data_IF_405254224152
#
_entry.id   IF_405254224152
#
_cell.length_a   1.000
_cell.length_b   1.000
_cell.length_c   1.000
_cell.angle_alpha   90.00
_cell.angle_beta   90.00
_cell.angle_gamma   90.00
#
_symmetry.space_group_name_H-M   'P 1'
#
loop_
_entity.id
_entity.type
_entity.pdbx_description
1 polymer ?
#
# COMPACT_ATOMS: atom_id res chain seq x y z
N UNK A 1 18.03 -47.62 4.18
CA UNK A 1 17.16 -46.68 4.64
C UNK A 1 17.64 -46.70 6.13
N UNK A 2 18.82 -45.36 6.40
CA UNK A 2 19.60 -45.63 7.59
C UNK A 2 19.27 -44.06 8.20
N UNK A 3 18.17 -45.02 9.43
CA UNK A 3 17.87 -43.98 10.70
C UNK A 3 18.79 -42.92 11.71
N UNK A 4 17.79 -41.48 11.17
CA UNK A 4 17.97 -40.48 11.48
C UNK A 4 18.00 -40.33 13.33
N UNK A 5 18.79 -41.23 14.12
CA UNK A 5 18.74 -41.07 15.17
C UNK A 5 20.32 -41.52 16.44
N UNK A 6 21.17 -41.99 16.06
CA UNK A 6 22.25 -42.45 16.65
C UNK A 6 23.37 -41.86 16.49
N UNK A 7 23.92 -40.49 16.46
CA UNK A 7 24.80 -39.61 16.20
C UNK A 7 24.71 -38.40 17.50
N UNK A 8 25.45 -38.57 18.33
CA UNK A 8 25.47 -37.42 19.53
C UNK A 8 25.99 -36.34 18.92
N UNK A 9 25.64 -35.55 19.62
CA UNK A 9 25.56 -33.94 19.43
C UNK A 9 27.16 -33.64 18.89
N UNK A 10 27.87 -34.58 20.21
CA UNK A 10 29.75 -34.01 19.23
C UNK A 10 30.01 -34.84 17.88
N UNK A 11 29.69 -36.09 17.74
CA UNK A 11 29.78 -36.96 16.27
C UNK A 11 29.02 -35.70 15.37
N UNK A 12 28.00 -35.27 15.32
CA UNK A 12 27.34 -34.61 14.55
C UNK A 12 28.68 -33.28 13.77
N UNK A 13 28.51 -32.54 15.40
CA UNK A 13 30.02 -31.36 15.36
C UNK A 13 31.23 -32.03 14.41
N UNK A 14 31.91 -32.63 15.01
CA UNK A 14 33.14 -33.34 14.30
C UNK A 14 32.87 -33.76 12.54
N UNK A 15 31.64 -34.23 12.56
CA UNK A 15 31.11 -34.74 10.87
C UNK A 15 30.77 -33.22 10.00
N UNK A 16 30.34 -32.04 11.09
CA UNK A 16 30.28 -30.64 10.59
C UNK A 16 32.10 -30.36 10.02
N UNK A 17 32.40 -30.43 10.57
CA UNK A 17 33.86 -29.34 10.63
C UNK A 17 34.29 -30.23 9.06
N UNK A 18 34.31 -31.37 9.01
CA UNK A 18 34.71 -32.66 8.32
C UNK A 18 33.83 -32.10 6.94
N UNK A 19 32.77 -32.07 6.68
CA UNK A 19 31.82 -31.88 5.42
C UNK A 19 31.81 -30.29 5.09
N UNK A 20 31.92 -29.28 5.85
CA UNK A 20 31.89 -28.06 5.45
C UNK A 20 33.36 -28.03 4.82
N UNK A 21 34.43 -28.57 4.90
CA UNK A 21 35.39 -28.45 4.50
C UNK A 21 35.77 -28.98 3.15
N UNK A 22 34.81 -29.83 2.98
CA UNK A 22 35.33 -30.82 1.99
C UNK A 22 34.23 -30.09 0.93
N UNK A 23 33.22 -29.77 1.28
CA UNK A 23 32.29 -28.93 0.15
C UNK A 23 32.54 -27.64 -0.22
N UNK A 24 33.94 -27.38 0.11
CA UNK A 24 34.74 -25.87 -0.38
C UNK A 24 35.46 -26.08 -1.65
N UNK A 25 35.73 -27.89 -1.70
CA UNK A 25 36.41 -28.39 -2.71
C UNK A 25 36.21 -29.30 -4.37
N UNK A 26 35.07 -29.64 -3.31
CA UNK A 26 33.92 -30.21 -4.30
C UNK A 26 33.17 -29.68 -5.33
N UNK A 27 33.09 -30.39 -6.88
CA UNK A 27 32.46 -29.63 -8.15
C UNK A 27 30.51 -29.15 -7.23
N UNK A 28 30.09 -27.99 -8.16
CA UNK A 28 28.48 -27.99 -8.22
C UNK A 28 27.40 -28.81 -7.95
N UNK A 29 27.52 -29.63 -8.86
CA UNK A 29 26.48 -30.90 -8.89
C UNK A 29 26.30 -31.60 -7.66
N UNK A 30 27.87 -31.86 -7.45
CA UNK A 30 28.04 -32.76 -6.04
C UNK A 30 27.33 -31.95 -4.83
N UNK A 31 27.89 -30.73 -4.78
CA UNK A 31 27.06 -30.39 -3.61
C UNK A 31 25.58 -29.68 -3.82
N UNK A 32 24.64 -29.84 -4.93
CA UNK A 32 23.50 -29.56 -4.80
C UNK A 32 22.75 -31.27 -4.99
N UNK A 33 23.42 -32.26 -5.26
CA UNK A 33 22.87 -33.61 -5.19
C UNK A 33 23.26 -33.61 -3.35
N UNK A 34 24.23 -33.51 -2.45
CA UNK A 34 24.18 -33.79 -1.05
C UNK A 34 23.40 -32.80 -0.78
N UNK A 35 23.14 -31.32 -0.70
CA UNK A 35 22.21 -30.69 -0.27
C UNK A 35 21.15 -30.76 -0.13
N UNK A 36 20.20 -31.45 -1.46
CA UNK A 36 18.95 -32.05 -1.93
C UNK A 36 19.00 -33.13 -0.53
N UNK A 37 19.76 -34.38 -0.27
CA UNK A 37 19.82 -35.13 0.46
C UNK A 37 19.70 -34.67 1.89
N UNK A 38 20.42 -33.60 2.29
CA UNK A 38 20.35 -33.13 3.65
C UNK A 38 19.05 -32.45 3.83
N UNK A 39 18.53 -31.94 2.83
CA UNK A 39 17.17 -30.84 2.87
C UNK A 39 16.41 -31.26 4.29
N UNK A 40 15.98 -32.38 4.25
CA UNK A 40 14.92 -32.50 4.83
C UNK A 40 15.37 -33.47 6.11
N UNK A 41 16.19 -33.52 6.46
CA UNK A 41 17.26 -34.14 7.80
C UNK A 41 16.81 -33.55 9.21
N UNK A 42 16.26 -33.68 10.13
CA UNK A 42 16.12 -32.75 11.20
C UNK A 42 17.56 -32.82 12.42
N UNK A 43 18.68 -33.69 12.15
CA UNK A 43 19.59 -33.81 12.36
C UNK A 43 21.18 -33.38 11.85
N UNK A 44 20.76 -32.78 10.81
CA UNK A 44 21.67 -32.40 9.90
C UNK A 44 22.74 -31.12 10.41
N UNK A 45 23.70 -31.62 10.21
CA UNK A 45 25.18 -30.86 10.78
C UNK A 45 24.74 -28.95 10.48
N UNK A 46 24.68 -28.25 11.40
CA UNK A 46 24.11 -26.71 11.23
C UNK A 46 25.19 -25.78 10.83
N UNK A 47 26.49 -26.03 10.16
CA UNK A 47 27.93 -25.52 9.65
C UNK A 47 27.30 -25.77 8.37
N UNK A 48 27.40 -27.04 7.81
CA UNK A 48 26.96 -27.92 6.90
C UNK A 48 25.71 -27.27 5.55
N UNK A 49 24.57 -27.22 6.80
CA UNK A 49 23.43 -26.56 6.23
C UNK A 49 23.46 -24.86 5.86
N UNK A 50 24.17 -24.21 7.01
CA UNK A 50 24.63 -22.58 6.48
C UNK A 50 25.32 -22.50 5.40
N UNK A 51 26.50 -23.68 5.44
CA UNK A 51 27.23 -23.11 4.31
C UNK A 51 26.45 -23.66 2.48
N UNK A 52 25.60 -24.82 2.76
CA UNK A 52 24.90 -24.55 1.48
C UNK A 52 23.91 -24.18 1.34
N UNK A 53 23.10 -23.62 2.33
CA UNK A 53 22.65 -22.43 1.94
C UNK A 53 22.82 -20.96 1.72
N UNK A 54 24.30 -20.82 1.97
CA UNK A 54 24.95 -19.61 1.24
C UNK A 54 25.71 -19.85 0.14
N UNK A 55 25.46 -20.96 -0.51
CA UNK A 55 25.92 -20.86 -1.96
C UNK A 55 25.65 -19.89 -2.73
N UNK A 56 26.76 -19.58 -3.76
CA UNK A 56 26.03 -18.66 -4.79
C UNK A 56 25.40 -19.19 -5.97
N UNK A 57 25.70 -20.73 -6.31
CA UNK A 57 24.56 -21.48 -6.78
C UNK A 57 22.57 -21.56 -6.80
N UNK A 58 22.36 -21.24 -7.01
CA UNK A 58 20.67 -21.66 -6.32
C UNK A 58 20.42 -23.22 -6.90
N UNK A 59 20.98 -23.49 -7.38
CA UNK A 59 20.49 -25.31 -7.28
C UNK A 59 21.37 -25.77 -6.53
N UNK A 60 22.20 -25.40 -5.73
CA UNK A 60 22.68 -26.28 -4.07
C UNK A 60 21.63 -25.49 -3.23
N UNK A 61 21.41 -24.30 -3.48
CA UNK A 61 20.92 -23.44 -1.92
C UNK A 61 19.50 -23.86 -1.61
N UNK A 62 18.87 -23.63 -2.89
CA UNK A 62 17.26 -23.88 -2.58
C UNK A 62 16.95 -24.82 -2.13
N UNK A 63 17.21 -26.60 -2.19
CA UNK A 63 16.61 -27.33 -1.50
C UNK A 63 16.63 -26.71 -0.23
N UNK A 64 17.75 -26.26 0.39
CA UNK A 64 17.68 -26.10 1.91
C UNK A 64 17.16 -24.82 2.44
N UNK A 65 17.06 -24.02 1.39
CA UNK A 65 16.29 -22.83 2.25
C UNK A 65 14.81 -22.92 1.69
N UNK A 66 14.20 -24.28 1.14
CA UNK A 66 12.90 -24.38 0.87
C UNK A 66 12.36 -25.17 2.33
N UNK A 67 13.20 -26.42 2.48
CA UNK A 67 12.74 -27.23 3.42
C UNK A 67 13.56 -27.91 4.42
N UNK A 68 14.41 -27.08 5.21
CA UNK A 68 15.87 -27.17 6.23
C UNK A 68 15.13 -26.91 7.03
N UNK A 69 14.77 -27.95 8.06
CA UNK A 69 14.08 -27.54 9.36
C UNK A 69 15.45 -26.56 10.25
N UNK A 70 16.40 -27.05 10.02
CA UNK A 70 18.00 -26.52 10.98
C UNK A 70 18.23 -24.94 10.51
N UNK A 71 17.72 -24.34 9.63
CA UNK A 71 17.95 -22.65 9.43
C UNK A 71 16.64 -21.87 10.77
N UNK A 72 17.72 -21.63 11.01
CA UNK A 72 17.28 -20.46 12.03
C UNK A 72 16.57 -19.22 11.52
N UNK A 73 15.91 -18.10 11.91
CA UNK A 73 14.96 -17.32 11.39
C UNK A 73 16.29 -15.95 11.14
N UNK A 74 17.28 -16.10 12.05
CA UNK A 74 18.18 -14.83 11.86
C UNK A 74 18.99 -15.36 10.78
N UNK A 75 19.13 -16.69 10.08
CA UNK A 75 20.02 -17.21 9.51
C UNK A 75 19.08 -16.66 7.90
N UNK A 76 17.93 -17.61 7.82
CA UNK A 76 17.03 -16.95 7.02
C UNK A 76 16.53 -15.64 6.16
N UNK A 77 16.53 -14.67 7.31
CA UNK A 77 16.78 -13.16 7.19
C UNK A 77 18.24 -12.34 6.64
N UNK A 78 18.92 -12.81 7.19
CA UNK A 78 20.47 -12.61 6.53
C UNK A 78 20.74 -12.99 5.32
N UNK A 79 20.22 -14.18 4.58
CA UNK A 79 20.48 -14.65 3.41
C UNK A 79 19.64 -13.88 2.63
N UNK A 80 18.41 -13.81 2.80
CA UNK A 80 17.52 -13.20 1.70
C UNK A 80 17.95 -11.60 1.71
N UNK A 81 18.83 -11.31 2.77
CA UNK A 81 19.66 -9.60 2.52
C UNK A 81 20.45 -9.55 1.36
N UNK A 82 21.21 -10.62 1.36
CA UNK A 82 22.56 -10.67 1.06
C UNK A 82 22.30 -11.53 -0.55
N UNK A 83 21.22 -12.40 -0.74
CA UNK A 83 22.16 -13.01 -1.77
C UNK A 83 20.78 -12.69 -3.31
N UNK A 84 21.04 -13.85 -3.86
CA UNK A 84 20.18 -13.78 -5.49
C UNK A 84 18.21 -13.73 -5.56
N UNK A 85 17.92 -13.15 -5.89
CA UNK A 85 16.45 -13.01 -6.52
C UNK A 85 15.70 -14.45 -5.81
N UNK A 86 17.09 -15.60 -6.79
CA UNK A 86 16.30 -16.92 -6.53
C UNK A 86 16.61 -17.74 -5.11
N UNK A 87 17.60 -17.28 -4.60
CA UNK A 87 17.09 -17.79 -3.09
C UNK A 87 15.94 -17.17 -2.36
N UNK A 88 15.99 -15.97 -2.40
CA UNK A 88 14.65 -15.29 -1.80
C UNK A 88 13.26 -15.91 -2.38
N UNK A 89 13.15 -16.44 -3.95
CA UNK A 89 12.06 -17.04 -3.87
C UNK A 89 11.94 -18.64 -3.21
N UNK A 90 12.68 -18.94 -3.33
CA UNK A 90 13.53 -20.48 -2.68
C UNK A 90 12.83 -19.85 -1.18
N UNK A 91 12.96 -19.35 -0.25
CA UNK A 91 13.00 -18.92 1.04
C UNK A 91 11.49 -18.55 1.60
N UNK A 92 10.97 -17.63 0.30
CA UNK A 92 9.35 -17.38 0.00
C UNK A 92 8.56 -18.74 0.08
N UNK A 93 9.20 -19.96 -0.59
CA UNK A 93 8.11 -21.30 -0.42
C UNK A 93 8.09 -22.02 0.86
N UNK A 94 9.14 -21.46 1.53
CA UNK A 94 9.07 -22.24 3.29
C UNK A 94 7.40 -22.51 3.51
N UNK A 95 7.14 -23.78 4.32
CA UNK A 95 5.79 -23.81 4.77
C UNK A 95 5.28 -22.37 5.68
N UNK A 96 6.43 -22.45 6.94
CA UNK A 96 5.80 -21.50 7.62
C UNK A 96 6.88 -20.08 7.09
N UNK A 97 6.94 -18.78 7.25
CA UNK A 97 7.58 -17.72 6.96
C UNK A 97 6.87 -16.67 8.29
N UNK A 98 8.09 -15.91 9.06
CA UNK A 98 8.03 -15.44 10.75
C UNK A 98 7.83 -13.75 10.23
N UNK A 99 7.33 -12.85 10.49
CA UNK A 99 7.53 -11.47 10.42
C UNK A 99 8.73 -11.01 9.92
N UNK A 100 9.85 -10.89 10.52
CA UNK A 100 11.15 -10.46 10.05
C UNK A 100 11.91 -11.28 8.72
N UNK A 101 11.26 -12.37 8.46
CA UNK A 101 11.74 -12.65 7.36
C UNK A 101 10.80 -12.25 5.64
N UNK A 102 9.42 -12.29 6.29
CA UNK A 102 8.41 -11.86 5.26
C UNK A 102 9.10 -10.00 4.83
N UNK A 103 9.21 -9.36 6.00
CA UNK A 103 9.73 -8.25 5.36
C UNK A 103 10.83 -7.90 4.55
N UNK A 104 11.94 -8.66 5.08
CA UNK A 104 12.64 -8.68 3.83
C UNK A 104 12.45 -9.17 2.20
N UNK A 105 11.48 -10.36 2.31
CA UNK A 105 11.21 -10.30 1.45
C UNK A 105 10.57 -9.71 0.12
N UNK A 106 9.69 -8.99 0.75
CA UNK A 106 8.68 -8.24 0.64
C UNK A 106 9.60 -6.72 0.14
N UNK A 107 10.33 -6.33 1.00
CA UNK A 107 11.16 -5.03 0.61
C UNK A 107 11.95 -5.34 -0.34
N UNK A 108 12.96 -6.50 -0.57
CA UNK A 108 14.22 -6.35 -1.69
C UNK A 108 13.81 -7.17 -2.52
N UNK A 109 12.37 -8.20 -2.29
CA UNK A 109 11.94 -9.31 -3.36
C UNK A 109 11.79 -8.52 -5.10
N UNK A 110 11.66 -9.23 -5.99
CA UNK A 110 10.94 -9.07 -7.37
C UNK A 110 9.68 -9.44 -6.95
N UNK A 111 8.99 -9.00 -8.20
CA UNK A 111 7.56 -9.55 -8.10
C UNK A 111 7.29 -10.95 -7.64
N UNK A 112 7.78 -11.74 -8.00
CA UNK A 112 8.02 -13.15 -8.37
C UNK A 112 7.65 -13.94 -6.97
N UNK A 113 8.96 -13.15 -6.10
CA UNK A 113 9.08 -13.39 -4.73
C UNK A 113 8.21 -12.83 -3.80
N UNK A 114 7.28 -11.96 -4.30
CA UNK A 114 6.18 -11.02 -3.51
C UNK A 114 4.64 -11.75 -3.59
N UNK A 115 4.62 -12.11 -4.53
CA UNK A 115 3.61 -13.01 -5.18
C UNK A 115 3.99 -14.34 -4.19
N UNK A 116 4.91 -14.89 -4.18
CA UNK A 116 5.39 -16.12 -3.53
C UNK A 116 4.90 -16.48 -2.00
N UNK A 117 5.48 -15.09 -1.76
CA UNK A 117 5.23 -15.17 -0.05
C UNK A 117 3.85 -14.67 0.05
N UNK A 118 3.31 -13.76 -0.53
CA UNK A 118 1.59 -13.64 0.15
C UNK A 118 1.08 -14.57 -0.70
N UNK A 119 0.86 -15.45 -1.28
CA UNK A 119 0.63 -16.97 -1.37
C UNK A 119 0.50 -18.55 -0.52
N UNK A 120 1.76 -17.48 0.23
CA UNK A 120 1.68 -18.98 1.28
C UNK A 120 1.20 -18.57 2.50
N UNK A 121 0.38 -19.25 2.40
CA UNK A 121 -0.87 -19.67 4.09
C UNK A 121 0.04 -19.48 5.18
N UNK A 122 0.92 -19.74 5.27
CA UNK A 122 1.85 -19.94 6.89
C UNK A 122 2.78 -18.83 7.00
N UNK A 123 2.96 -17.53 5.73
CA UNK A 123 3.65 -16.72 6.22
C UNK A 123 2.61 -15.22 7.20
N UNK A 124 3.64 -14.88 8.25
CA UNK A 124 3.08 -13.95 8.82
C UNK A 124 3.87 -12.64 8.57
N UNK A 125 2.94 -11.65 8.29
CA UNK A 125 3.59 -10.20 8.18
C UNK A 125 3.49 -9.03 9.06
N UNK A 126 4.55 -8.46 8.98
CA UNK A 126 4.34 -7.25 9.94
C UNK A 126 3.45 -6.28 9.40
N UNK A 127 2.69 -5.18 10.28
CA UNK A 127 1.77 -3.76 9.86
C UNK A 127 2.99 -3.22 8.99
N UNK A 128 4.30 -3.47 8.76
CA UNK A 128 4.76 -2.49 7.68
C UNK A 128 4.95 -3.38 6.44
N UNK A 129 5.63 -4.94 6.62
CA UNK A 129 5.10 -5.78 5.53
C UNK A 129 3.82 -5.89 4.90
N UNK A 130 3.31 -6.28 5.07
CA UNK A 130 1.92 -6.12 4.90
C UNK A 130 1.36 -4.20 3.72
N UNK A 131 1.85 -3.26 5.14
CA UNK A 131 2.11 -1.88 4.06
C UNK A 131 2.42 -2.52 2.75
N UNK A 132 3.95 -2.51 2.76
CA UNK A 132 4.41 -2.48 1.43
C UNK A 132 4.47 -3.57 0.51
N UNK A 133 3.71 -4.91 1.25
CA UNK A 133 2.32 -5.95 -0.17
C UNK A 133 1.80 -4.77 -0.58
N UNK A 134 0.49 -4.39 -0.05
CA UNK A 134 -0.46 -3.24 -0.42
C UNK A 134 -0.08 -2.16 -1.49
N UNK A 135 0.80 -1.69 -1.09
CA UNK A 135 1.74 -0.55 -1.95
C UNK A 135 2.11 -1.31 -3.26
N UNK A 136 2.64 -2.28 -3.11
CA UNK A 136 3.35 -3.10 -4.61
C UNK A 136 2.40 -3.48 -5.45
N UNK A 137 1.17 -4.49 -4.99
CA UNK A 137 0.25 -4.83 -5.48
C UNK A 137 -0.91 -3.91 -6.06
N UNK A 138 -0.12 -2.71 -5.79
CA UNK A 138 -1.25 -1.18 -6.81
C UNK A 138 -1.42 -1.49 -8.29
N UNK A 139 -0.68 -1.63 -8.56
CA UNK A 139 -0.25 -2.17 -10.40
C UNK A 139 0.03 -3.99 -10.80
N UNK A 140 -0.17 -4.65 -9.53
CA UNK A 140 0.34 -6.43 -9.34
C UNK A 140 -0.75 -6.56 -9.26
N UNK A 141 -2.02 -7.30 -10.83
CA UNK A 141 -2.63 -8.29 -9.88
C UNK A 141 -2.58 -9.29 -9.37
N UNK A 142 -1.63 -10.18 -9.93
CA UNK A 142 -1.13 -11.09 -9.59
C UNK A 142 -1.36 -11.24 -7.65
N UNK A 143 -0.24 -9.94 -7.41
CA UNK A 143 -0.31 -9.62 -5.93
C UNK A 143 -1.33 -9.24 -5.44
N UNK A 144 -2.23 -8.63 -5.84
CA UNK A 144 -3.22 -8.23 -5.09
C UNK A 144 -4.67 -9.34 -5.14
N UNK A 145 -4.42 -10.42 -6.06
CA UNK A 145 -4.99 -11.42 -5.79
C UNK A 145 -4.99 -12.42 -4.82
N UNK A 146 -3.83 -12.71 -4.48
CA UNK A 146 -3.01 -13.43 -3.65
C UNK A 146 -3.57 -12.47 -1.94
N UNK A 147 -3.47 -11.43 -1.74
CA UNK A 147 -3.56 -10.48 -0.93
C UNK A 147 -5.13 -11.13 -0.28
N UNK A 148 -5.65 -10.39 -1.55
CA UNK A 148 -7.42 -10.43 -1.87
C UNK A 148 -8.03 -11.81 -1.08
N UNK A 149 -7.49 -12.72 -1.48
CA UNK A 149 -7.38 -14.35 -1.21
C UNK A 149 -7.41 -14.81 0.45
N UNK A 150 -6.88 -14.06 1.14
CA UNK A 150 -6.07 -14.33 2.28
C UNK A 150 -7.17 -13.80 3.66
N UNK A 151 -7.76 -15.40 4.38
CA UNK A 151 -8.79 -14.81 5.40
C UNK A 151 -7.75 -13.77 6.55
N UNK A 152 -7.37 -13.76 6.83
CA UNK A 152 -5.76 -13.54 8.28
C UNK A 152 -5.90 -11.79 7.82
N UNK A 153 -6.19 -11.67 6.57
CA UNK A 153 -6.05 -9.81 6.81
C UNK A 153 -7.13 -8.97 6.97
N UNK A 154 -7.02 -7.71 7.57
CA UNK A 154 -8.12 -7.01 8.13
C UNK A 154 -8.66 -6.83 7.57
N UNK A 155 -10.11 -6.34 7.35
CA UNK A 155 -10.66 -5.14 6.40
C UNK A 155 -10.27 -4.14 5.90
N UNK A 156 -9.93 -3.26 7.06
CA UNK A 156 -9.26 -2.18 6.54
C UNK A 156 -8.22 -2.22 5.64
N UNK A 157 -7.31 -3.68 5.52
CA UNK A 157 -5.89 -3.60 4.54
C UNK A 157 -6.72 -3.80 3.12
N UNK A 158 -8.08 -4.57 3.43
CA UNK A 158 -8.43 -4.66 1.85
C UNK A 158 -8.66 -3.31 1.40
N UNK A 159 -9.32 -2.86 2.22
CA UNK A 159 -9.55 -1.46 1.80
C UNK A 159 -9.02 -0.43 1.41
N UNK A 160 -7.78 -0.52 1.57
CA UNK A 160 -6.61 0.58 1.14
C UNK A 160 -6.26 0.20 0.28
N UNK A 161 -6.12 -1.62 0.07
CA UNK A 161 -5.84 -2.34 -1.15
C UNK A 161 -6.94 -1.96 -2.10
N UNK A 162 -8.04 -1.80 -2.27
CA UNK A 162 -8.67 -2.04 -3.27
C UNK A 162 -9.09 -0.16 -4.02
N UNK A 163 -8.89 0.78 -2.51
CA UNK A 163 -8.67 2.42 -2.72
C UNK A 163 -7.77 2.54 -4.01
N UNK A 164 -6.79 1.88 -3.53
CA UNK A 164 -5.25 2.58 -4.29
C UNK A 164 -4.80 1.75 -5.43
N UNK A 165 -5.32 0.90 -5.84
CA UNK A 165 -5.39 -0.39 -6.58
C UNK A 165 -6.02 0.30 -8.39
N UNK A 166 -5.38 0.30 -9.25
CA UNK A 166 -5.26 0.34 -10.66
C UNK A 166 -6.77 -0.14 -11.08
N UNK A 167 -6.91 0.72 -12.10
CA UNK A 167 -8.62 0.61 -12.78
C UNK A 167 -8.64 -1.37 -13.20
N UNK A 168 -7.19 -1.56 -13.82
CA UNK A 168 -7.27 -3.18 -14.13
C UNK A 168 -7.24 -3.71 -13.08
N UNK A 169 -6.79 -3.49 -11.44
CA UNK A 169 -6.27 -4.31 -10.55
C UNK A 169 -8.16 -4.57 -10.06
N UNK A 170 -8.82 -3.02 -9.75
CA UNK A 170 -10.26 -3.10 -9.34
C UNK A 170 -11.34 -3.97 -9.96
N UNK A 171 -10.97 -3.78 -11.70
CA UNK A 171 -11.45 -4.71 -12.17
C UNK A 171 -11.41 -6.54 -12.20
N UNK A 172 -10.31 -6.86 -12.14
CA UNK A 172 -10.03 -8.03 -11.23
C UNK A 172 -10.73 -8.78 -10.43
N UNK A 173 -10.24 -7.76 -9.14
CA UNK A 173 -10.75 -8.03 -7.75
C UNK A 173 -12.73 -8.05 -7.86
N UNK A 174 -13.25 -7.29 -8.70
CA UNK A 174 -14.20 -7.41 -8.76
C UNK A 174 -14.47 -8.34 -9.11
N UNK A 175 -14.01 -9.20 -10.19
CA UNK A 175 -14.74 -10.34 -11.36
C UNK A 175 -14.19 -11.45 -10.05
N UNK A 176 -12.91 -11.45 -9.19
CA UNK A 176 -12.75 -12.28 -8.32
C UNK A 176 -13.91 -12.94 -7.17
N UNK A 177 -14.53 -11.45 -6.50
CA UNK A 177 -15.58 -11.35 -5.52
C UNK A 177 -16.43 -10.81 -5.88
N UNK A 178 -17.09 -10.33 -6.35
CA UNK A 178 -18.28 -9.19 -6.59
C UNK A 178 -19.21 -8.43 -5.58
N UNK A 179 -19.02 -9.77 -4.31
CA UNK A 179 -20.14 -9.41 -3.19
C UNK A 179 -19.46 -8.81 -2.27
N UNK A 180 -17.88 -8.95 -2.11
CA UNK A 180 -16.88 -8.58 -1.12
C UNK A 180 -16.46 -7.06 -1.81
N UNK A 181 -16.41 -7.04 -3.00
CA UNK A 181 -16.30 -5.39 -3.60
C UNK A 181 -17.54 -4.92 -3.83
N UNK A 182 -18.64 -4.91 -4.19
CA UNK A 182 -19.66 -4.51 -3.49
C UNK A 182 -20.32 -3.80 -2.07
N UNK A 183 -19.53 -4.77 -1.03
CA UNK A 183 -19.38 -4.43 -0.08
C UNK A 183 -18.09 -3.40 0.67
N UNK A 184 -16.91 -3.47 -0.30
CA UNK A 184 -16.18 -2.69 0.03
C UNK A 184 -16.61 -1.41 -0.51
N UNK A 185 -16.50 -1.01 -2.06
CA UNK A 185 -17.38 -0.01 -1.99
C UNK A 185 -18.37 0.78 -1.72
N UNK A 186 -19.33 0.01 -1.33
CA UNK A 186 -20.56 0.58 -0.57
C UNK A 186 -19.73 0.76 0.92
N UNK A 187 -19.24 0.27 1.44
CA UNK A 187 -18.19 0.84 2.83
C UNK A 187 -16.95 2.01 2.91
N UNK A 188 -16.48 2.67 1.07
CA UNK A 188 -16.03 3.05 0.89
C UNK A 188 -17.10 4.65 0.74
N UNK A 189 -17.88 4.13 0.29
CA UNK A 189 -19.27 5.21 -0.22
C UNK A 189 -19.59 5.69 1.00
N UNK A 190 -20.55 5.02 1.74
CA UNK A 190 -20.57 5.41 3.25
C UNK A 190 -19.49 5.51 4.37
N UNK A 191 -18.69 4.59 4.38
CA UNK A 191 -17.52 5.53 5.48
C UNK A 191 -16.61 6.89 5.04
N UNK A 192 -16.70 7.40 4.05
CA UNK A 192 -16.44 8.39 3.16
C UNK A 192 -17.60 9.54 3.76
N UNK A 193 -19.00 9.31 3.07
CA UNK A 193 -20.09 9.70 3.36
C UNK A 193 -20.71 9.76 4.87
N UNK A 194 -21.06 8.87 5.46
CA UNK A 194 -21.26 8.54 6.93
C UNK A 194 -20.55 9.20 8.12
N UNK A 195 -19.21 8.65 7.95
CA UNK A 195 -18.07 9.11 8.69
C UNK A 195 -18.08 10.78 9.07
N UNK A 196 -18.05 11.40 7.70
CA UNK A 196 -17.77 12.84 7.74
C UNK A 196 -19.62 13.50 8.00
N UNK A 197 -20.55 13.22 7.18
CA UNK A 197 -21.78 13.33 8.20
C UNK A 197 -21.89 13.08 9.67
N UNK A 198 -21.65 11.94 9.85
CA UNK A 198 -21.59 11.90 11.55
C UNK A 198 -20.82 12.44 12.35
N UNK A 199 -19.32 12.70 11.81
CA UNK A 199 -18.57 13.70 12.23
C UNK A 199 -18.75 15.00 11.94
N UNK A 200 -19.65 15.69 11.18
CA UNK A 200 -20.16 16.50 10.91
C UNK A 200 -21.63 17.29 12.22
N UNK A 201 -22.38 15.92 12.13
CA UNK A 201 -23.28 16.26 13.31
C UNK A 201 -23.12 16.26 14.73
N UNK A 202 -21.78 15.81 14.74
CA UNK A 202 -21.37 15.85 15.89
C UNK A 202 -20.61 17.39 16.23
N UNK A 203 -20.52 17.87 15.36
CA UNK A 203 -19.24 19.12 15.60
C UNK A 203 -20.25 20.51 15.77
N UNK A 204 -19.90 21.19 17.00
CA UNK A 204 -20.72 22.43 17.45
C UNK A 204 -19.48 23.77 16.28
N UNK A 205 -18.97 23.19 15.85
CA UNK A 205 -17.40 23.52 14.96
C UNK A 205 -17.68 24.37 13.65
N UNK A 206 -18.23 22.73 12.83
CA UNK A 206 -18.88 22.93 11.79
C UNK A 206 -20.51 23.44 11.77
N UNK A 207 -20.86 23.40 12.50
CA UNK A 207 -22.57 24.05 12.82
C UNK A 207 -22.23 25.39 12.21
N UNK A 208 -21.86 25.82 13.55
CA UNK A 208 -21.31 27.61 13.36
C UNK A 208 -20.69 27.79 12.04
N UNK A 209 -19.32 27.23 11.65
CA UNK A 209 -18.47 27.50 10.16
C UNK A 209 -19.70 27.79 8.70
N UNK A 210 -21.03 26.48 9.26
CA UNK A 210 -21.91 26.65 8.16
C UNK A 210 -22.82 27.42 8.40
N UNK A 211 -23.16 27.86 9.46
CA UNK A 211 -24.18 28.88 9.72
C UNK A 211 -23.73 30.42 8.80
N UNK A 212 -22.03 30.56 9.77
CA UNK A 212 -21.80 31.97 9.36
C UNK A 212 -21.55 32.21 7.82
N UNK A 213 -20.58 31.25 7.11
CA UNK A 213 -20.65 30.83 5.55
C UNK A 213 -21.85 30.98 4.94
N UNK A 214 -22.83 30.07 4.89
CA UNK A 214 -24.45 30.53 4.72
C UNK A 214 -24.83 32.09 4.43
N UNK A 215 -24.49 32.42 5.78
CA UNK A 215 -25.22 34.02 6.09
C UNK A 215 -24.73 34.50 4.78
N UNK A 216 -22.89 34.50 5.17
CA UNK A 216 -22.19 35.40 3.83
C UNK A 216 -22.38 34.90 2.76
N UNK A 217 -22.80 33.98 2.06
CA UNK A 217 -23.32 33.60 0.68
C UNK A 217 -24.56 34.13 0.40
N UNK A 218 -25.32 34.20 1.43
CA UNK A 218 -27.14 34.78 1.20
C UNK A 218 -27.15 36.40 0.79
N UNK A 219 -25.91 36.54 1.13
CA UNK A 219 -25.49 38.50 1.43
C UNK A 219 -24.44 38.58 -0.05
N UNK A 220 -23.75 37.42 -0.88
CA UNK A 220 -23.64 37.80 -1.96
C UNK A 220 -22.03 38.39 -1.50
N UNK A 221 -21.57 38.05 -0.37
CA UNK A 221 -20.05 38.25 0.28
C UNK A 221 -18.99 36.99 -0.10
N UNK A 222 -19.67 36.16 -0.26
CA UNK A 222 -18.49 35.24 -0.23
C UNK A 222 -17.44 35.06 -1.66
N UNK A 223 -16.44 35.95 -1.19
CA UNK A 223 -15.42 36.46 -2.22
C UNK A 223 -13.94 35.54 -1.86
N UNK A 224 -13.32 35.45 -3.01
CA UNK A 224 -11.98 34.91 -3.08
C UNK A 224 -11.06 35.40 -1.68
N UNK A 225 -11.53 36.77 -1.10
CA UNK A 225 -10.77 37.63 -0.05
C UNK A 225 -11.48 36.76 1.12
N UNK A 226 -12.93 35.99 1.12
CA UNK A 226 -12.88 35.67 2.34
C UNK A 226 -12.64 34.44 2.64
N UNK A 227 -12.44 33.36 1.11
CA UNK A 227 -11.92 31.90 1.16
C UNK A 227 -10.58 32.07 1.62
N UNK A 228 -9.62 32.98 1.34
CA UNK A 228 -8.45 33.54 1.71
C UNK A 228 -8.36 33.84 3.01
N UNK A 229 -8.94 34.82 3.87
CA UNK A 229 -9.31 34.68 5.04
C UNK A 229 -9.89 33.57 6.08
N UNK A 230 -10.69 32.79 5.67
CA UNK A 230 -10.47 31.42 6.13
C UNK A 230 -9.61 30.85 6.28
N UNK A 231 -8.81 30.56 5.16
CA UNK A 231 -7.36 29.66 5.28
C UNK A 231 -6.54 30.40 6.02
N UNK A 232 -6.13 31.80 6.13
CA UNK A 232 -5.60 32.78 7.15
C UNK A 232 -6.24 32.23 8.44
N UNK A 233 -7.27 31.96 9.14
CA UNK A 233 -7.29 31.57 10.51
C UNK A 233 -7.58 30.28 10.49
N UNK A 234 -6.79 29.50 9.67
CA UNK A 234 -6.79 27.98 9.72
C UNK A 234 -7.69 27.22 9.65
N UNK A 235 -9.08 27.62 9.20
CA UNK A 235 -10.15 26.57 9.71
C UNK A 235 -10.46 26.18 8.09
N UNK A 236 -10.51 24.62 8.42
CA UNK A 236 -10.50 23.81 7.24
C UNK A 236 -12.54 24.40 7.47
N UNK A 237 -13.10 23.49 8.58
CA UNK A 237 -14.67 24.12 8.31
C UNK A 237 -15.39 25.12 7.09
N UNK A 238 -14.47 26.33 7.69
CA UNK A 238 -15.33 27.42 6.85
C UNK A 238 -14.42 27.19 5.57
N UNK A 239 -13.65 26.52 5.33
CA UNK A 239 -12.90 26.40 3.88
C UNK A 239 -14.02 25.66 2.92
N UNK A 240 -13.97 24.27 3.33
CA UNK A 240 -14.61 23.60 2.92
C UNK A 240 -16.22 23.96 2.95
N UNK A 241 -17.14 24.45 3.30
CA UNK A 241 -18.10 24.81 3.08
C UNK A 241 -17.86 26.13 2.43
N UNK A 242 -17.13 27.10 2.12
CA UNK A 242 -16.66 27.95 1.16
C UNK A 242 -16.61 27.43 0.06
N UNK A 243 -16.20 26.31 -0.73
CA UNK A 243 -15.73 25.85 -1.67
C UNK A 243 -17.09 25.02 -2.48
N UNK A 244 -17.62 24.70 -1.20
CA UNK A 244 -19.06 23.76 -1.01
C UNK A 244 -19.88 24.44 -2.25
N UNK A 245 -20.51 25.67 -1.58
CA UNK A 245 -21.28 26.65 -2.08
C UNK A 245 -21.05 27.55 -3.32
N UNK A 246 -19.63 27.52 -3.38
CA UNK A 246 -19.51 28.13 -4.50
C UNK A 246 -19.32 27.15 -6.17
N UNK A 247 -18.83 25.97 -5.33
CA UNK A 247 -18.79 25.13 -6.99
C UNK A 247 -20.01 24.35 -6.61
N UNK A 248 -21.04 24.11 -6.24
CA UNK A 248 -22.22 23.23 -6.26
C UNK A 248 -22.14 22.08 -6.13
N UNK A 249 -21.41 21.93 -5.21
CA UNK A 249 -20.85 20.39 -4.98
C UNK A 249 -21.11 20.29 -3.46
N UNK A 250 -21.24 18.31 -3.09
CA UNK A 250 -21.81 18.19 -1.73
C UNK A 250 -20.41 18.08 -0.93
N UNK A 251 -20.33 18.97 0.39
CA UNK A 251 -19.27 19.09 1.23
C UNK A 251 -18.70 17.84 1.40
N UNK A 252 -18.96 16.61 1.07
CA UNK A 252 -18.11 15.38 1.57
C UNK A 252 -17.36 15.12 0.43
N UNK A 253 -17.70 15.79 -0.64
CA UNK A 253 -16.42 15.38 -2.03
C UNK A 253 -15.77 16.68 -2.02
N UNK A 254 -16.17 17.81 -1.74
CA UNK A 254 -15.14 18.63 -1.29
C UNK A 254 -13.66 18.69 -0.16
N UNK A 255 -14.50 17.81 0.76
CA UNK A 255 -13.45 17.61 2.32
C UNK A 255 -12.53 16.14 1.78
N UNK A 256 -13.37 15.63 1.04
CA UNK A 256 -12.02 14.04 0.47
C UNK A 256 -11.28 14.98 -0.66
N UNK A 257 -11.75 16.08 -1.69
CA UNK A 257 -10.63 16.52 -2.38
C UNK A 257 -9.49 17.33 -1.59
N UNK A 258 -9.60 18.38 -0.38
CA UNK A 258 -8.41 18.97 0.45
C UNK A 258 -8.00 18.06 0.85
N UNK A 259 -8.48 16.75 1.69
CA UNK A 259 -8.20 15.92 2.13
C UNK A 259 -7.20 15.00 1.70
N UNK A 260 -7.39 14.45 0.04
CA UNK A 260 -6.69 13.40 -0.05
C UNK A 260 -5.42 14.10 -1.31
N UNK A 261 -5.66 15.58 -0.88
CA UNK A 261 -4.79 16.47 -1.48
C UNK A 261 -4.31 16.21 -2.92
N UNK A 262 -5.34 15.63 -3.73
CA UNK A 262 -5.02 15.71 -5.25
C UNK A 262 -5.45 16.99 -5.97
N UNK A 263 -4.18 17.54 -6.12
CA UNK A 263 -3.79 18.32 -7.02
C UNK A 263 -5.10 18.97 -8.34
N UNK A 264 -4.94 17.79 -8.98
CA UNK A 264 -5.47 18.14 -10.24
C UNK A 264 -6.73 18.35 -9.90
N UNK A 265 -7.83 17.92 -8.88
CA UNK A 265 -9.09 18.35 -8.64
C UNK A 265 -9.48 19.36 -8.27
N UNK A 266 -8.34 19.98 -7.54
CA UNK A 266 -8.38 21.51 -6.71
C UNK A 266 -8.22 22.50 -7.68
N UNK A 267 -7.41 22.05 -8.87
CA UNK A 267 -7.15 22.88 -9.94
C UNK A 267 -8.38 23.32 -10.87
N UNK A 268 -8.81 22.22 -10.90
CA UNK A 268 -10.50 22.01 -11.68
C UNK A 268 -11.47 22.74 -11.01
N UNK A 269 -11.52 22.81 -9.34
CA UNK A 269 -12.55 23.57 -8.65
C UNK A 269 -12.26 24.62 -8.73
N UNK A 270 -10.93 25.40 -8.73
CA UNK A 270 -10.33 26.72 -8.33
C UNK A 270 -10.60 27.36 -9.63
N UNK A 271 -10.86 26.45 -11.02
CA UNK A 271 -10.80 27.69 -12.02
C UNK A 271 -11.88 27.52 -12.67
N UNK A 272 -12.74 26.65 -11.80
CA UNK A 272 -14.44 26.81 -12.32
C UNK A 272 -15.23 27.73 -11.25
N UNK A 273 -14.65 28.13 -10.49
CA UNK A 273 -15.59 29.05 -9.49
C UNK A 273 -14.55 30.18 -10.12
N UNK A 274 -13.58 30.38 -10.23
CA UNK A 274 -12.63 32.22 -10.95
C UNK A 274 -11.70 32.60 -9.76
N UNK A 275 -11.39 31.11 -8.97
CA UNK A 275 -9.66 31.95 -7.88
C UNK A 275 -9.34 31.85 -8.67
N UNK A 276 -8.30 32.72 -8.19
CA UNK A 276 -6.84 33.36 -8.77
C UNK A 276 -5.77 31.97 -8.46
N UNK A 277 -4.85 31.97 -8.64
CA UNK A 277 -3.89 31.60 -8.30
C UNK A 277 -3.07 31.60 -6.96
N UNK A 278 -3.25 32.60 -6.15
CA UNK A 278 -2.81 33.00 -4.82
C UNK A 278 -3.37 32.55 -4.45
N UNK A 279 -5.24 32.12 -4.23
CA UNK A 279 -6.07 31.63 -3.71
C UNK A 279 -6.14 29.64 -4.04
N UNK A 280 -5.69 29.49 -5.01
CA UNK A 280 -5.45 27.97 -5.09
C UNK A 280 -4.22 27.49 -4.49
N UNK A 281 -3.04 28.36 -4.86
CA UNK A 281 -2.07 28.02 -3.87
C UNK A 281 -1.54 28.09 -2.77
N UNK A 282 -2.83 28.88 -2.20
CA UNK A 282 -2.75 28.83 -0.46
C UNK A 282 -4.27 27.66 0.00
N UNK A 283 -4.89 27.01 -0.83
CA UNK A 283 -5.86 25.72 -0.71
C UNK A 283 -4.81 24.72 -0.77
N UNK A 284 -3.79 24.92 -1.68
CA UNK A 284 -2.83 23.82 -1.97
C UNK A 284 -1.77 23.38 -0.54
N UNK A 285 -1.45 24.84 -0.03
CA UNK A 285 -0.23 24.81 1.24
C UNK A 285 -0.91 24.75 2.45
N UNK A 286 -1.93 24.59 2.41
CA UNK A 286 -3.36 25.05 3.74
C UNK A 286 -3.00 23.34 4.39
N UNK A 287 -2.88 22.32 3.60
CA UNK A 287 -2.46 20.68 4.75
C UNK A 287 -1.30 20.85 4.95
N UNK A 288 -1.61 20.01 6.34
CA UNK A 288 0.14 20.09 7.39
C UNK A 288 0.64 18.94 6.86
N UNK A 289 2.24 19.25 6.27
CA UNK A 289 3.22 17.54 6.17
C UNK A 289 3.83 17.86 4.65
N UNK A 290 3.60 18.76 3.93
CA UNK A 290 4.61 18.74 2.78
C UNK A 290 5.72 20.19 2.82
N UNK A 291 6.98 19.93 3.77
CA UNK A 291 7.51 20.81 3.62
C UNK A 291 8.78 20.56 2.57
N UNK A 292 8.96 19.30 1.69
CA UNK A 292 9.91 19.26 1.04
C UNK A 292 10.07 19.12 -0.69
N UNK A 293 8.79 18.56 -0.75
CA UNK A 293 8.49 17.93 -2.20
C UNK A 293 7.20 19.72 -2.90
N UNK A 294 7.43 20.19 -2.23
CA UNK A 294 5.99 21.45 -2.59
C UNK A 294 6.59 22.37 -3.93
N UNK A 295 7.75 22.47 -3.86
CA UNK A 295 8.26 23.44 -4.78
C UNK A 295 8.16 23.33 -6.31
N UNK A 296 8.76 22.56 -6.77
CA UNK A 296 8.62 21.75 -8.20
C UNK A 296 7.18 21.39 -8.49
N UNK A 297 6.92 20.83 -7.67
CA UNK A 297 5.10 20.33 -7.54
C UNK A 297 4.09 21.70 -7.66
N UNK A 298 4.41 22.62 -7.05
CA UNK A 298 3.67 23.87 -6.99
C UNK A 298 3.84 24.42 -8.70
N UNK A 299 4.96 24.49 -9.29
CA UNK A 299 5.61 25.02 -10.39
C UNK A 299 4.88 24.19 -11.36
N UNK A 300 4.62 22.59 -11.35
CA UNK A 300 3.71 22.08 -12.07
C UNK A 300 2.29 22.36 -12.12
N UNK A 301 1.76 22.68 -10.95
CA UNK A 301 0.55 23.28 -11.03
C UNK A 301 -0.20 24.35 -11.61
N UNK A 302 1.43 25.60 -11.14
CA UNK A 302 1.24 26.42 -11.78
C UNK A 302 0.57 26.39 -13.15
N UNK A 303 1.64 25.34 -13.68
CA UNK A 303 1.45 25.21 -15.61
C UNK A 303 0.23 24.96 -16.17
N UNK A 304 -0.22 23.82 -15.06
CA UNK A 304 -1.75 23.20 -15.58
C UNK A 304 -2.60 24.17 -15.18
N UNK A 305 -2.38 24.98 -14.06
CA UNK A 305 -3.88 26.01 -14.18
C UNK A 305 -3.53 27.17 -14.95
N UNK A 306 -2.69 27.62 -15.61
CA UNK A 306 -2.40 28.88 -16.39
C UNK A 306 -2.96 27.91 -17.95
N UNK A 307 -2.67 26.59 -17.94
CA UNK A 307 -3.39 25.94 -19.40
C UNK A 307 -4.75 25.52 -19.23
N UNK A 308 -5.27 25.38 -18.12
CA UNK A 308 -6.63 25.11 -18.14
C UNK A 308 -7.65 26.47 -18.66
N UNK A 309 -8.42 25.95 -19.54
CA UNK A 309 -9.44 27.28 -20.02
C UNK A 309 -10.72 27.21 -18.56
N UNK A 310 -10.91 28.39 -18.27
CA UNK A 310 -12.58 28.38 -17.19
C UNK A 310 -13.16 27.40 -17.85
N UNK A 311 -13.80 27.46 -19.29
CA UNK A 311 -15.16 26.73 -20.23
C UNK A 311 -14.85 25.43 -19.47
N UNK A 312 -13.40 24.86 -19.67
CA UNK A 312 -13.06 23.50 -20.22
C UNK A 312 -13.64 23.00 -17.92
N UNK A 313 -12.67 23.84 -17.20
CA UNK A 313 -13.05 23.99 -15.52
C UNK A 313 -14.73 23.49 -15.52
N UNK A 314 -15.62 24.74 -16.26
CA UNK A 314 -16.78 24.17 -15.79
C UNK A 314 -17.28 22.82 -16.24
N UNK A 315 -16.87 22.69 -17.81
CA UNK A 315 -17.50 21.84 -18.26
C UNK A 315 -17.03 19.96 -17.36
N UNK A 316 -15.96 20.38 -16.70
CA UNK A 316 -15.37 18.98 -16.01
C UNK A 316 -15.93 18.87 -14.27
N UNK A 317 -16.46 20.73 -13.88
CA UNK A 317 -17.10 20.53 -13.17
C UNK A 317 -18.57 20.07 -12.99
N UNK A 318 -19.20 19.86 -13.99
CA UNK A 318 -20.09 19.90 -14.56
C UNK A 318 -20.40 18.63 -14.29
N UNK A 319 -19.78 17.60 -15.38
CA UNK A 319 -19.50 16.30 -14.92
C UNK A 319 -19.18 15.63 -13.65
N UNK A 320 -18.53 15.90 -12.72
CA UNK A 320 -18.18 15.97 -11.21
C UNK A 320 -19.97 16.13 -10.98
N UNK A 321 -20.47 16.75 -10.95
CA UNK A 321 -21.70 17.02 -10.68
C UNK A 321 -22.28 16.16 -10.99
N UNK A 322 -22.82 15.70 -12.24
CA UNK A 322 -23.25 14.23 -12.47
C UNK A 322 -23.00 13.37 -11.81
N UNK A 323 -21.64 12.80 -11.81
CA UNK A 323 -21.00 11.81 -11.11
C UNK A 323 -21.57 11.69 -9.94
N UNK A 324 -20.93 12.60 -9.16
CA UNK A 324 -21.80 12.69 -7.43
C UNK A 324 -23.19 12.62 -7.29
N UNK A 325 -24.31 13.14 -8.16
CA UNK A 325 -25.75 12.73 -7.85
C UNK A 325 -25.85 11.48 -8.72
N UNK A 326 -25.37 11.35 -9.77
CA UNK A 326 -25.82 9.55 -9.74
C UNK A 326 -25.70 8.49 -8.41
N UNK A 327 -24.25 8.86 -8.02
CA UNK A 327 -23.97 7.92 -6.96
C UNK A 327 -25.04 8.25 -5.73
N UNK A 328 -25.37 9.11 -5.49
CA UNK A 328 -26.53 9.66 -4.38
C UNK A 328 -27.91 9.05 -4.43
N UNK A 329 -27.97 9.40 -6.23
CA UNK A 329 -29.37 8.79 -6.64
C UNK A 329 -29.75 7.05 -6.60
N UNK A 330 -28.15 6.51 -6.28
CA UNK A 330 -28.42 5.30 -6.33
C UNK A 330 -28.66 4.50 -4.98
N UNK A 331 -28.86 5.50 -4.06
CA UNK A 331 -28.76 4.78 -2.49
C UNK A 331 -30.02 5.10 -1.95
N UNK A 332 -31.39 5.22 -2.81
CA UNK A 332 -32.75 5.25 -2.74
C UNK A 332 -33.58 4.17 -2.88
#
# INVERSE_FOLDING_TARGET
MFGSGKFTNEQIDLFDEVMSTLLRTIECAARASFGSRLSRLPDAPRRTIRLLAFDDAPEVAMPILEHSPRLDEATLAENARTKSQDHLLAIAGRTQLTEPVTDVLVGRGNNDVAVRAASNGGARFSPQGMSSLVGRARDNSALAMCIWARPDIPRETLLKLFVHASEMVRSKLETADPRQATLIQSAIAEGSNKLQTVARAGSSEHARALAEVKSLHSVGQLDEARVLGFIGERSFDKTAVALSLMSDLPIGAIERALVRSEPEQILILAKAVGLSWDATKAILTFQPGAAHEAKERLEQCFASFLRLKPNTAKAALQFYRLRERAGQGASH
#
